data_IF_402708242826
#
_entry.id   IF_402708242826
#
_cell.length_a   1.000
_cell.length_b   1.000
_cell.length_c   1.000
_cell.angle_alpha   90.00
_cell.angle_beta   90.00
_cell.angle_gamma   90.00
#
_symmetry.space_group_name_H-M   'P 1'
#
loop_
_entity.id
_entity.type
_entity.pdbx_description
1 polymer ?
#
# COMPACT_ATOMS: atom_id res chain seq x y z
N UNK A 1 -9.34 50.15 -3.90
CA UNK A 1 -10.56 49.39 -3.94
C UNK A 1 -10.82 48.04 -4.92
N UNK A 2 -10.91 47.22 -4.17
CA UNK A 2 -11.16 45.61 -5.01
C UNK A 2 -9.97 45.25 -5.15
N UNK A 3 -9.31 44.44 -4.51
CA UNK A 3 -9.71 42.60 -4.39
C UNK A 3 -9.23 42.03 -5.68
N UNK A 4 -8.39 41.05 -5.63
CA UNK A 4 -8.14 39.71 -5.70
C UNK A 4 -7.97 38.83 -6.85
N UNK A 5 -7.43 37.62 -7.23
CA UNK A 5 -6.87 37.03 -7.25
C UNK A 5 -5.44 36.08 -7.28
N UNK A 6 -5.13 35.62 -6.18
CA UNK A 6 -4.31 35.12 -5.03
C UNK A 6 -4.97 33.57 -5.60
N UNK A 7 -4.02 32.80 -6.70
CA UNK A 7 -3.84 31.62 -7.13
C UNK A 7 -3.37 31.04 -6.15
N UNK A 8 -3.49 30.32 -5.07
CA UNK A 8 -3.30 29.49 -3.97
C UNK A 8 -2.07 28.21 -5.01
N UNK A 9 -1.44 28.62 -5.23
CA UNK A 9 -0.28 27.81 -6.12
C UNK A 9 0.69 27.06 -5.44
N UNK A 10 0.76 25.97 -4.84
CA UNK A 10 2.10 25.28 -3.75
C UNK A 10 3.18 26.24 -3.18
N UNK A 11 3.34 26.50 -2.07
CA UNK A 11 4.08 27.11 -1.15
C UNK A 11 4.95 26.21 -0.75
N UNK A 12 5.05 24.70 -0.47
CA UNK A 12 5.82 23.93 0.29
C UNK A 12 7.02 23.40 -0.32
N UNK A 13 8.27 23.80 -0.03
CA UNK A 13 9.13 23.40 -0.31
C UNK A 13 9.67 21.75 0.23
N UNK A 14 8.69 21.38 0.80
CA UNK A 14 8.87 20.08 1.60
C UNK A 14 8.04 19.18 0.55
N UNK A 15 8.55 17.76 0.96
CA UNK A 15 8.14 16.61 -0.09
C UNK A 15 6.56 16.39 0.66
N UNK A 16 5.57 15.99 -0.07
CA UNK A 16 4.27 15.71 0.46
C UNK A 16 3.27 14.37 -0.52
N UNK A 17 4.36 13.44 -1.18
CA UNK A 17 3.93 13.12 -1.67
C UNK A 17 3.46 11.05 -1.21
N UNK A 18 1.97 11.15 -1.09
CA UNK A 18 1.93 9.82 -0.07
C UNK A 18 0.83 8.97 -0.80
N UNK A 19 0.62 8.05 -0.10
CA UNK A 19 -0.67 7.20 -0.16
C UNK A 19 -1.51 7.73 -0.40
N UNK A 20 -2.73 8.06 -1.46
CA UNK A 20 -4.08 8.47 -0.84
C UNK A 20 -5.31 6.95 -0.81
N UNK A 21 -4.87 6.05 -1.85
CA UNK A 21 -5.59 5.29 -1.64
C UNK A 21 -5.31 3.92 -1.91
N UNK A 22 -5.45 3.19 -1.22
CA UNK A 22 -5.73 1.50 -1.69
C UNK A 22 -6.73 0.74 -1.87
N UNK A 23 -6.91 0.35 -3.59
CA UNK A 23 -8.26 -0.54 -4.02
C UNK A 23 -7.85 -1.72 -4.24
N UNK A 24 -8.97 -2.58 -3.51
CA UNK A 24 -8.51 -4.26 -3.69
C UNK A 24 -9.97 -4.81 -3.25
N UNK A 25 -10.20 -6.19 -4.03
CA UNK A 25 -11.08 -6.80 -3.86
C UNK A 25 -11.90 -7.00 -2.68
N UNK A 26 -13.39 -6.90 -2.66
CA UNK A 26 -14.27 -6.89 -1.25
C UNK A 26 -13.93 -8.37 -0.65
N UNK A 27 -13.74 -9.66 -1.66
CA UNK A 27 -13.38 -10.91 -1.28
C UNK A 27 -12.63 -11.36 -2.38
N UNK A 28 -12.21 -12.50 -2.13
CA UNK A 28 -11.59 -13.77 -2.52
C UNK A 28 -11.87 -15.30 -2.54
N UNK A 29 -12.60 -16.02 -3.76
CA UNK A 29 -13.27 -16.95 -3.25
C UNK A 29 -12.38 -18.23 -3.51
N UNK A 30 -12.12 -19.14 -2.07
CA UNK A 30 -10.90 -19.84 -2.54
C UNK A 30 -11.15 -21.17 -2.44
N UNK A 31 -10.87 -22.27 -3.07
CA UNK A 31 -10.48 -23.51 -3.18
C UNK A 31 -9.57 -23.71 -2.83
N UNK A 32 -9.12 -24.79 -1.72
CA UNK A 32 -8.15 -25.45 -1.39
C UNK A 32 -6.67 -25.60 -2.41
N UNK A 33 -5.45 -24.32 -2.35
CA UNK A 33 -4.70 -24.64 -3.25
C UNK A 33 -4.73 -24.25 -4.93
N UNK A 34 -6.14 -23.33 -4.50
CA UNK A 34 -6.04 -22.47 -6.22
C UNK A 34 -6.20 -21.38 -6.27
N UNK A 35 -5.84 -20.42 -6.82
CA UNK A 35 -5.86 -18.88 -6.80
C UNK A 35 -6.68 -18.48 -7.24
N UNK A 36 -7.13 -17.32 -6.86
CA UNK A 36 -7.69 -16.45 -7.29
C UNK A 36 -7.02 -15.16 -7.86
N UNK A 37 -7.09 -15.27 -9.02
CA UNK A 37 -6.57 -14.03 -9.85
C UNK A 37 -7.59 -13.04 -10.31
N UNK A 38 -8.61 -13.32 -10.00
CA UNK A 38 -9.88 -12.14 -10.38
C UNK A 38 -9.54 -10.78 -9.70
N UNK A 39 -8.83 -11.13 -8.14
CA UNK A 39 -8.64 -10.35 -7.37
C UNK A 39 -7.79 -9.09 -7.64
N UNK A 40 -8.36 -8.18 -8.54
CA UNK A 40 -7.29 -7.08 -8.70
C UNK A 40 -7.48 -5.74 -8.01
N UNK A 41 -6.04 -5.26 -7.39
CA UNK A 41 -5.65 -4.19 -6.26
C UNK A 41 -5.06 -3.24 -6.52
N UNK A 42 -5.23 -2.07 -6.31
CA UNK A 42 -4.30 -1.19 -6.97
C UNK A 42 -3.65 0.30 -5.86
N UNK A 43 -2.44 0.35 -5.97
CA UNK A 43 -2.06 1.63 -4.81
C UNK A 43 -2.16 2.84 -5.82
N UNK A 44 -2.75 3.77 -4.89
CA UNK A 44 -2.96 5.57 -5.89
C UNK A 44 -1.73 6.16 -4.75
N UNK A 45 -1.01 7.14 -5.47
CA UNK A 45 -0.20 8.38 -4.69
C UNK A 45 -0.09 9.41 -5.21
N UNK A 46 -0.15 10.20 -4.65
CA UNK A 46 -0.70 11.98 -4.73
C UNK A 46 0.69 12.48 -3.98
N UNK A 47 1.09 13.66 -5.36
CA UNK A 47 1.30 14.94 -4.67
C UNK A 47 0.73 15.69 -4.47
N UNK A 48 0.34 16.21 -3.19
CA UNK A 48 -0.94 17.13 -3.37
C UNK A 48 -0.82 18.52 -2.47
N UNK A 49 0.58 18.65 -2.07
CA UNK A 49 0.75 19.81 -1.20
C UNK A 49 2.47 20.29 -1.35
N UNK A 50 2.47 19.43 -2.26
CA UNK A 50 4.71 19.73 -2.88
C UNK A 50 4.57 20.90 -3.88
N UNK A 51 5.45 21.64 -3.37
CA UNK A 51 5.44 22.84 -4.52
C UNK A 51 7.08 22.37 -6.00
N UNK A 52 7.31 21.01 -5.28
CA UNK A 52 8.41 20.44 -5.97
C UNK A 52 8.10 18.98 -6.64
N UNK A 53 9.05 18.36 -7.29
CA UNK A 53 9.00 17.15 -7.65
C UNK A 53 8.96 16.05 -7.09
N UNK A 54 8.68 15.07 -6.48
CA UNK A 54 8.66 14.20 -5.12
C UNK A 54 9.20 12.57 -6.01
N UNK A 55 10.08 12.37 -6.20
CA UNK A 55 10.41 11.13 -6.12
C UNK A 55 10.19 9.75 -5.21
N UNK A 56 9.70 8.87 -6.07
CA UNK A 56 9.05 7.80 -4.31
C UNK A 56 9.20 6.53 -4.89
N UNK A 57 9.93 5.67 -4.07
CA UNK A 57 9.35 4.30 -4.07
C UNK A 57 8.41 3.84 -3.80
N UNK A 58 7.51 2.91 -4.32
CA UNK A 58 6.45 2.57 -3.73
C UNK A 58 6.49 1.00 -3.58
N UNK A 59 5.59 0.99 -2.32
CA UNK A 59 6.41 -0.62 -1.64
C UNK A 59 4.67 -1.05 -1.51
N UNK A 60 4.40 -2.33 -1.66
CA UNK A 60 2.74 -3.30 -0.97
C UNK A 60 3.81 -4.33 -0.18
N UNK A 61 3.15 -4.71 1.10
CA UNK A 61 3.30 -5.40 1.72
C UNK A 61 1.58 -5.94 1.98
N UNK A 62 1.67 -7.37 1.52
CA UNK A 62 0.77 -8.45 1.82
C UNK A 62 0.67 -9.13 2.87
N UNK A 63 0.36 -9.04 3.98
CA UNK A 63 -0.07 -10.23 4.91
C UNK A 63 -1.33 -10.90 4.82
N UNK A 64 -0.98 -12.44 5.14
CA UNK A 64 -1.75 -13.08 5.26
C UNK A 64 -3.21 -12.98 5.93
N UNK A 65 -4.16 -13.58 6.26
CA UNK A 65 -5.68 -13.69 7.06
C UNK A 65 -4.91 -14.29 8.44
N UNK A 66 -5.46 -13.47 9.29
CA UNK A 66 -4.21 -14.42 10.74
C UNK A 66 -3.04 -13.55 11.29
N UNK A 67 -2.48 -12.85 10.71
CA UNK A 67 -1.42 -12.42 10.72
C UNK A 67 -0.08 -13.36 10.01
N UNK A 68 0.58 -12.88 11.28
CA UNK A 68 2.45 -13.92 10.93
C UNK A 68 2.28 -15.46 11.12
N UNK A 69 0.60 -15.62 11.75
CA UNK A 69 0.72 -17.13 12.24
C UNK A 69 0.05 -17.66 11.05
N UNK A 70 -0.63 -17.37 10.26
CA UNK A 70 -0.95 -17.58 8.63
C UNK A 70 -1.68 -18.71 8.62
N UNK A 71 -2.81 -19.49 9.69
CA UNK A 71 -3.11 -20.54 9.98
C UNK A 71 -3.79 -21.24 8.52
N UNK A 72 -4.03 -20.88 7.63
CA UNK A 72 -4.89 -20.75 6.43
C UNK A 72 -3.39 -21.63 5.44
N UNK A 73 -1.99 -21.41 5.63
CA UNK A 73 -1.22 -21.45 4.84
C UNK A 73 -1.31 -20.33 3.32
N UNK A 74 -1.37 -19.25 3.63
CA UNK A 74 -2.06 -18.50 2.78
C UNK A 74 -1.17 -17.72 1.98
N UNK A 75 -0.85 -17.40 0.73
CA UNK A 75 0.16 -16.12 -0.51
C UNK A 75 -0.96 -15.40 -0.82
N UNK A 76 -0.33 -13.98 -1.43
CA UNK A 76 1.13 -13.60 -0.51
C UNK A 76 1.59 -13.35 0.87
N UNK A 77 2.28 -13.58 0.91
CA UNK A 77 3.26 -12.82 2.28
C UNK A 77 4.28 -12.79 2.36
N UNK A 78 4.20 -11.28 1.51
CA UNK A 78 5.70 -10.67 1.17
C UNK A 78 5.45 -9.12 1.18
N UNK A 79 6.47 -8.19 1.01
CA UNK A 79 6.58 -7.08 0.56
C UNK A 79 6.48 -7.15 -1.42
N UNK A 80 6.16 -6.21 -2.03
CA UNK A 80 6.18 -6.10 -3.14
C UNK A 80 6.78 -4.32 -3.58
N UNK A 81 8.12 -4.42 -4.47
CA UNK A 81 8.46 -3.27 -4.98
C UNK A 81 7.78 -3.13 -6.12
N UNK A 82 6.97 -1.54 -6.90
CA UNK A 82 6.12 -1.39 -7.30
C UNK A 82 6.95 -0.78 -8.47
N UNK A 83 8.01 -0.42 -7.94
CA UNK A 83 8.97 0.72 -8.69
C UNK A 83 9.08 2.16 -7.99
N UNK A 84 9.47 3.03 -8.58
CA UNK A 84 10.01 4.37 -8.64
C UNK A 84 9.51 5.58 -9.24
N UNK A 85 8.51 6.27 -8.87
CA UNK A 85 7.64 7.16 -9.69
C UNK A 85 8.28 9.14 -9.35
N UNK A 86 8.21 9.70 -10.11
CA UNK A 86 8.64 11.06 -10.20
C UNK A 86 6.58 12.06 -10.13
N UNK A 87 6.38 12.27 -9.24
CA UNK A 87 5.11 12.91 -9.29
C UNK A 87 4.89 14.61 -8.81
N UNK A 88 5.07 15.24 -10.35
CA UNK A 88 4.98 16.58 -10.32
C UNK A 88 4.18 16.83 -9.63
N UNK A 89 4.19 18.48 -8.97
CA UNK A 89 2.89 19.16 -8.25
C UNK A 89 1.74 18.66 -8.49
N UNK A 90 0.84 18.26 -7.78
CA UNK A 90 -0.62 18.01 -7.96
C UNK A 90 -0.91 16.69 -8.56
N UNK A 91 0.31 16.25 -9.57
CA UNK A 91 -0.14 14.55 -10.17
C UNK A 91 -0.67 13.89 -9.01
N UNK A 92 -1.01 12.51 -9.72
CA UNK A 92 -1.72 11.14 -8.94
C UNK A 92 -0.47 10.11 -9.69
N UNK A 93 -0.62 9.38 -9.24
CA UNK A 93 -0.42 8.09 -10.09
C UNK A 93 -1.13 6.85 -9.59
N UNK A 94 -1.81 5.77 -10.29
CA UNK A 94 -2.68 4.41 -9.55
C UNK A 94 -1.93 3.37 -10.02
N UNK A 95 -1.39 3.17 -9.52
CA UNK A 95 -0.27 1.37 -9.87
C UNK A 95 -1.17 0.07 -9.37
N UNK A 96 -1.35 -0.72 -10.86
CA UNK A 96 -1.84 -2.37 -10.45
C UNK A 96 -1.33 -2.72 -9.44
N UNK A 97 -1.62 -3.89 -8.84
CA UNK A 97 -0.99 -5.19 -7.86
C UNK A 97 -1.72 -5.86 -8.35
N UNK A 98 -1.59 -7.04 -8.79
CA UNK A 98 -2.31 -8.23 -9.35
C UNK A 98 -1.20 -9.48 -8.50
N UNK A 99 -1.96 -9.33 -6.80
CA UNK A 99 -1.23 -10.52 -6.20
C UNK A 99 -2.44 -11.64 -6.77
N UNK A 100 -1.69 -13.30 -6.54
CA UNK A 100 -2.44 -14.52 -6.59
C UNK A 100 -2.47 -15.03 -5.51
N UNK A 101 -4.31 -14.41 -4.93
CA UNK A 101 -4.64 -14.88 -4.02
C UNK A 101 -5.26 -16.88 -3.41
N UNK A 102 -4.33 -17.21 -2.95
CA UNK A 102 -4.13 -18.65 -2.42
C UNK A 102 -4.07 -19.13 -0.86
N UNK A 103 -4.88 -19.84 -0.53
CA UNK A 103 -4.88 -20.42 0.55
C UNK A 103 -4.80 -22.42 0.48
N UNK A 104 -3.84 -22.66 1.01
CA UNK A 104 -4.33 -24.07 1.36
C UNK A 104 -5.35 -24.96 2.02
N UNK A 105 -5.44 -23.82 3.10
CA UNK A 105 -6.66 -24.46 3.89
C UNK A 105 -7.61 -22.88 4.16
N UNK A 106 -8.52 -22.67 3.30
CA UNK A 106 -9.06 -21.03 3.30
C UNK A 106 -10.13 -21.61 4.51
N UNK A 107 -10.75 -22.79 4.97
CA UNK A 107 -11.32 -22.84 5.88
C UNK A 107 -11.13 -22.48 7.18
N UNK A 108 -9.93 -22.26 7.12
CA UNK A 108 -9.01 -21.91 8.58
C UNK A 108 -9.17 -20.35 8.61
N UNK A 109 -9.15 -19.81 7.55
CA UNK A 109 -9.28 -18.34 7.60
C UNK A 109 -10.38 -17.55 7.09
N UNK A 110 -11.48 -18.58 6.84
CA UNK A 110 -12.82 -18.48 6.34
C UNK A 110 -13.68 -16.92 6.96
N UNK A 111 -13.67 -15.95 6.20
CA UNK A 111 -14.45 -14.54 6.80
C UNK A 111 -13.20 -13.65 7.38
N UNK A 112 -11.99 -14.29 7.39
CA UNK A 112 -10.60 -13.22 7.87
C UNK A 112 -10.26 -12.45 6.66
N UNK A 113 -9.27 -11.49 6.71
CA UNK A 113 -9.27 -10.70 5.31
C UNK A 113 -7.14 -10.56 5.79
N UNK A 114 -7.25 -10.35 4.43
CA UNK A 114 -5.60 -10.00 4.03
C UNK A 114 -5.54 -8.61 4.60
N UNK A 115 -4.13 -7.87 5.20
CA UNK A 115 -3.77 -6.99 5.80
C UNK A 115 -2.70 -6.39 4.21
N UNK A 116 -3.35 -5.44 3.30
CA UNK A 116 -2.46 -4.88 2.49
C UNK A 116 -2.16 -2.99 2.96
N UNK A 117 -0.99 -3.11 3.71
CA UNK A 117 0.09 -1.67 3.55
C UNK A 117 0.78 -1.36 2.21
N UNK A 118 -0.01 -0.32 1.86
CA UNK A 118 0.78 0.32 0.97
C UNK A 118 1.79 1.38 1.64
N UNK A 119 3.20 1.79 0.64
CA UNK A 119 4.02 2.31 1.42
C UNK A 119 4.56 3.40 0.46
N UNK A 120 4.93 4.82 0.47
CA UNK A 120 5.32 5.71 -0.12
C UNK A 120 6.50 6.36 0.40
N UNK A 121 7.58 5.89 0.33
CA UNK A 121 9.16 6.51 0.43
C UNK A 121 9.85 7.39 -0.26
N UNK A 122 9.81 8.58 -0.04
CA UNK A 122 10.14 9.87 -0.62
C UNK A 122 11.53 9.62 -0.57
N UNK A 123 12.15 10.05 -1.65
CA UNK A 123 13.61 9.74 -2.31
C UNK A 123 14.49 8.39 -2.60
N UNK A 124 12.83 7.48 -2.24
CA UNK A 124 13.07 6.11 -2.30
C UNK A 124 15.01 5.62 -1.55
N UNK A 125 15.04 6.04 -0.45
CA UNK A 125 16.46 5.22 -0.02
C UNK A 125 15.68 4.28 1.06
N UNK A 126 14.77 3.88 1.45
CA UNK A 126 14.09 3.34 2.97
C UNK A 126 13.54 1.94 2.33
N UNK A 127 14.20 1.45 1.24
CA UNK A 127 13.13 0.16 1.16
C UNK A 127 14.42 -0.88 1.93
N UNK A 128 15.09 -0.67 2.33
CA UNK A 128 16.00 -1.87 3.37
C UNK A 128 15.58 -1.55 4.54
N UNK A 129 14.74 -0.83 5.09
CA UNK A 129 14.03 -0.71 6.02
C UNK A 129 11.92 -1.21 6.11
N UNK A 130 12.21 -1.57 5.35
CA UNK A 130 10.70 -1.73 4.61
C UNK A 130 10.68 -2.74 3.59
N UNK A 131 11.80 -4.05 3.19
CA UNK A 131 11.87 -5.22 2.49
C UNK A 131 11.01 -6.10 3.43
N UNK A 132 11.15 -6.14 4.79
CA UNK A 132 9.98 -7.62 5.29
C UNK A 132 8.82 -7.30 5.65
N UNK A 133 7.69 -7.75 5.49
CA UNK A 133 6.37 -7.93 6.68
C UNK A 133 6.50 -7.95 7.79
N UNK A 134 7.75 -8.19 8.52
CA UNK A 134 8.46 -8.02 10.14
C UNK A 134 8.43 -6.51 10.25
N UNK A 135 9.28 -5.80 9.17
CA UNK A 135 9.66 -4.66 9.76
C UNK A 135 8.57 -3.69 8.80
N UNK A 136 7.69 -3.89 8.12
CA UNK A 136 6.60 -3.12 7.66
C UNK A 136 5.41 -3.19 8.86
N UNK A 137 5.40 -4.29 9.45
CA UNK A 137 3.86 -3.97 10.68
C UNK A 137 4.84 -3.57 12.15
N UNK A 138 5.86 -3.36 12.02
CA UNK A 138 6.22 -2.75 13.43
C UNK A 138 6.68 -1.35 13.30
N UNK A 139 7.70 -1.02 13.94
CA UNK A 139 7.98 0.62 14.21
C UNK A 139 8.91 1.02 12.87
N UNK A 140 9.72 -0.41 12.53
CA UNK A 140 11.05 0.09 12.05
C UNK A 140 10.94 1.01 10.21
N UNK A 141 10.02 0.15 9.63
CA UNK A 141 9.60 0.91 8.30
C UNK A 141 9.20 2.28 8.84
N UNK A 142 8.08 2.43 9.49
CA UNK A 142 7.30 3.99 9.42
C UNK A 142 8.17 4.89 10.23
N UNK A 143 9.09 4.70 10.98
CA UNK A 143 10.50 5.49 11.33
C UNK A 143 11.66 5.95 10.47
N UNK A 144 11.99 5.21 9.58
CA UNK A 144 12.84 5.60 8.28
C UNK A 144 12.13 6.67 7.43
N UNK A 145 10.57 6.14 7.42
CA UNK A 145 10.21 6.91 6.19
C UNK A 145 9.77 8.76 6.78
N UNK A 146 9.96 8.65 8.12
CA UNK A 146 8.88 9.86 8.84
C UNK A 146 9.65 11.02 8.65
N UNK A 147 10.95 10.92 8.20
CA UNK A 147 11.96 11.59 7.63
C UNK A 147 11.89 12.49 6.45
N UNK A 148 11.27 12.02 5.67
CA UNK A 148 11.15 12.40 4.21
C UNK A 148 10.18 12.88 3.86
N UNK A 149 9.24 13.71 4.27
CA UNK A 149 8.13 13.59 4.15
C UNK A 149 7.55 15.07 5.51
N UNK A 150 6.54 15.87 4.71
CA UNK A 150 6.02 16.90 5.58
C UNK A 150 4.76 15.69 6.56
N UNK A 151 4.25 14.94 5.74
CA UNK A 151 3.10 13.78 7.08
C UNK A 151 3.43 12.91 6.56
N UNK A 152 4.12 11.93 7.61
CA UNK A 152 3.96 10.95 8.04
C UNK A 152 2.99 10.07 8.45
N UNK A 153 1.85 10.53 8.36
CA UNK A 153 0.43 9.89 8.21
C UNK A 153 -0.08 9.60 7.03
N UNK A 154 0.30 9.94 5.79
CA UNK A 154 0.22 9.35 4.64
C UNK A 154 1.74 8.93 4.01
N UNK A 155 2.68 8.25 4.59
CA UNK A 155 3.74 7.94 4.03
C UNK A 155 3.32 6.21 4.38
N UNK A 156 2.01 5.83 4.70
CA UNK A 156 1.53 4.64 5.10
C UNK A 156 0.11 4.39 4.85
N UNK A 157 -0.55 3.65 3.89
CA UNK A 157 -2.19 3.18 4.02
C UNK A 157 -2.62 1.95 4.26
N UNK A 158 -3.55 1.27 5.11
CA UNK A 158 -3.63 0.05 5.40
C UNK A 158 -4.95 -0.65 5.03
N UNK A 159 -5.11 -1.36 4.67
CA UNK A 159 -6.38 -1.73 4.03
C UNK A 159 -6.79 -3.54 4.87
N UNK A 160 -7.86 -3.68 5.46
CA UNK A 160 -7.92 -5.17 5.55
C UNK A 160 -9.04 -5.73 4.71
N UNK A 161 -8.74 -5.91 3.53
CA UNK A 161 -9.30 -6.43 2.08
C UNK A 161 -8.45 -7.46 1.61
N UNK A 162 -8.55 -8.42 0.53
CA UNK A 162 -9.95 -8.66 0.45
C UNK A 162 -10.40 -9.87 1.93
N UNK A 163 -11.53 -10.69 2.12
CA UNK A 163 -11.86 -11.22 2.61
C UNK A 163 -11.68 -12.47 2.17
N UNK A 164 -11.41 -13.66 3.16
CA UNK A 164 -11.58 -15.10 2.38
C UNK A 164 -13.33 -15.74 2.40
N UNK A 165 -13.41 -15.99 1.56
CA UNK A 165 -14.58 -16.82 1.40
C UNK A 165 -13.91 -18.15 0.99
N UNK A 166 -14.14 -19.12 1.86
CA UNK A 166 -13.86 -20.29 1.28
C UNK A 166 -14.76 -21.34 0.79
N UNK A 167 -14.08 -22.14 -0.14
CA UNK A 167 -15.15 -23.02 -0.82
C UNK A 167 -15.11 -23.98 -0.62
N UNK A 168 -16.09 -25.04 -0.02
CA UNK A 168 -16.32 -26.59 -0.15
C UNK A 168 -15.55 -27.07 -1.34
N UNK A 169 -15.21 -28.28 -1.81
CA UNK A 169 -14.62 -28.52 -2.56
C UNK A 169 -15.71 -29.18 -3.34
#
# INVERSE_FOLDING_TARGET
MALSAAGSGFTSSTNDAGVKRVASPRSVRLLPGLPDTTGAASVTVVNSLSGQTDNIGLYVALLPPGGTSNPGVCSPAIVMNLGVFDLLPGARASVPVDPSWVCANPAAVNGQNWTIKAIADVHNDDFASCATLAQVFDTVCSLALNDDDDNDADNTLSRALPLVVALTP
#
